data_IF_236830865766
#
_entry.id   IF_236830865766
#
_cell.length_a   1.000
_cell.length_b   1.000
_cell.length_c   1.000
_cell.angle_alpha   90.00
_cell.angle_beta   90.00
_cell.angle_gamma   90.00
#
_symmetry.space_group_name_H-M   'P 1'
#
loop_
_entity.id
_entity.type
_entity.pdbx_description
1 polymer ?
#
# COMPACT_ATOMS: atom_id res chain seq x y z
N UNK A 1 33.53 -14.46 -23.65
CA UNK A 1 32.86 -13.60 -23.74
C UNK A 1 31.34 -13.88 -24.19
N UNK A 2 31.12 -15.50 -24.57
CA UNK A 2 30.24 -16.42 -24.50
C UNK A 2 29.17 -16.95 -23.64
N UNK A 3 30.04 -16.87 -22.98
CA UNK A 3 29.83 -17.37 -21.25
C UNK A 3 29.28 -16.89 -20.31
N UNK A 4 29.56 -15.30 -20.14
CA UNK A 4 29.52 -14.00 -19.46
C UNK A 4 27.99 -13.54 -19.97
N UNK A 5 27.97 -13.52 -21.44
CA UNK A 5 26.61 -13.24 -22.04
C UNK A 5 25.34 -14.30 -21.79
N UNK A 6 26.02 -15.36 -21.42
CA UNK A 6 25.29 -16.61 -20.73
C UNK A 6 24.92 -16.50 -19.53
N UNK A 7 25.64 -15.88 -19.11
CA UNK A 7 25.36 -15.91 -17.25
C UNK A 7 24.70 -14.68 -17.12
N UNK A 8 24.60 -13.41 -18.38
CA UNK A 8 24.00 -12.36 -18.02
C UNK A 8 22.44 -12.50 -18.61
N UNK A 9 22.11 -13.71 -19.57
CA UNK A 9 21.33 -13.75 -20.14
C UNK A 9 19.95 -14.30 -19.37
N UNK A 10 20.81 -15.49 -18.49
CA UNK A 10 20.14 -16.41 -17.17
C UNK A 10 19.91 -15.50 -16.19
N UNK A 11 20.94 -14.06 -15.84
CA UNK A 11 20.47 -13.49 -14.84
C UNK A 11 19.41 -12.61 -15.02
N UNK A 12 18.99 -12.26 -16.43
CA UNK A 12 17.67 -11.39 -17.12
C UNK A 12 16.29 -12.24 -16.90
N UNK A 13 16.51 -13.56 -17.41
CA UNK A 13 15.80 -15.00 -17.20
C UNK A 13 14.64 -14.64 -15.66
N UNK A 14 15.84 -14.46 -14.95
CA UNK A 14 14.96 -14.67 -13.27
C UNK A 14 14.32 -13.70 -13.15
N UNK A 15 14.45 -12.43 -13.66
CA UNK A 15 13.95 -11.21 -14.12
C UNK A 15 12.31 -11.24 -14.34
N UNK A 16 11.96 -12.57 -14.18
CA UNK A 16 10.33 -12.57 -14.71
C UNK A 16 9.17 -12.73 -13.48
N UNK A 17 9.25 -11.53 -12.89
CA UNK A 17 8.21 -11.14 -11.89
C UNK A 17 6.48 -11.62 -12.18
N UNK A 18 6.53 -13.39 -12.36
CA UNK A 18 5.40 -13.76 -12.19
C UNK A 18 4.51 -13.46 -11.17
N UNK A 19 3.81 -12.02 -11.30
CA UNK A 19 2.76 -12.04 -10.22
C UNK A 19 1.68 -12.89 -10.56
N UNK A 20 1.70 -14.41 -10.01
CA UNK A 20 0.23 -15.38 -9.90
C UNK A 20 -0.48 -14.88 -9.43
N UNK A 21 -1.59 -15.11 -10.29
CA UNK A 21 -2.36 -14.77 -9.92
C UNK A 21 -3.13 -15.03 -7.96
N UNK A 22 -3.07 -13.75 -7.91
CA UNK A 22 -3.35 -13.92 -6.09
C UNK A 22 -5.24 -12.98 -6.09
N UNK A 23 -5.38 -13.81 -4.62
CA UNK A 23 -6.43 -13.23 -3.82
C UNK A 23 -5.82 -12.94 -2.42
N UNK A 24 -6.58 -11.12 -2.38
CA UNK A 24 -6.24 -10.70 -1.33
C UNK A 24 -7.36 -10.19 -0.45
N UNK A 25 -6.82 -10.31 0.96
CA UNK A 25 -7.96 -9.38 1.83
C UNK A 25 -8.27 -8.08 2.24
N UNK A 26 -9.60 -7.03 2.05
CA UNK A 26 -9.41 -6.03 2.95
C UNK A 26 -9.24 -6.54 4.44
N UNK A 27 -8.62 -5.62 5.39
CA UNK A 27 -8.85 -5.56 6.67
C UNK A 27 -9.05 -4.49 7.52
N UNK A 28 -10.65 -4.26 7.78
CA UNK A 28 -11.28 -3.04 8.45
C UNK A 28 -10.87 -3.76 9.79
N UNK A 29 -10.66 -2.88 10.78
CA UNK A 29 -10.61 -2.88 12.17
C UNK A 29 -11.61 -1.86 13.31
N UNK A 30 -12.62 -1.39 12.26
CA UNK A 30 -13.71 -1.12 12.63
C UNK A 30 -14.75 -1.90 13.10
N UNK A 31 -14.46 -2.96 13.90
CA UNK A 31 -15.49 -3.83 14.25
C UNK A 31 -14.95 -4.23 15.79
N UNK A 32 -15.98 -4.31 16.67
CA UNK A 32 -16.29 -4.17 18.18
C UNK A 32 -15.40 -5.44 19.03
N UNK A 33 -15.54 -6.44 18.19
CA UNK A 33 -14.87 -8.14 18.64
C UNK A 33 -13.47 -8.57 17.78
N UNK A 34 -12.84 -7.59 16.94
CA UNK A 34 -12.29 -7.99 15.98
C UNK A 34 -10.36 -9.06 17.16
N UNK A 35 -10.48 -10.31 16.68
CA UNK A 35 -9.24 -10.50 17.01
C UNK A 35 -7.95 -9.79 17.05
N UNK A 36 -7.43 -10.75 17.41
CA UNK A 36 -6.09 -9.84 18.00
C UNK A 36 -4.83 -9.57 16.73
N UNK A 37 -4.28 -8.60 16.28
CA UNK A 37 -3.31 -8.81 15.26
C UNK A 37 -2.58 -10.10 14.80
N UNK A 38 -2.16 -10.58 16.00
CA UNK A 38 -1.11 -11.43 16.00
C UNK A 38 -2.31 -13.08 15.26
N UNK A 39 -3.22 -12.71 15.85
CA UNK A 39 -4.21 -14.10 15.64
C UNK A 39 -5.00 -13.77 13.75
N UNK A 40 -5.03 -12.80 13.50
CA UNK A 40 -5.60 -12.22 12.02
C UNK A 40 -4.19 -12.68 11.52
N UNK A 41 -2.68 -12.11 11.70
CA UNK A 41 -1.99 -12.70 11.25
C UNK A 41 -1.76 -14.46 10.76
N UNK A 42 -2.39 -15.25 12.17
CA UNK A 42 -2.26 -17.04 12.04
C UNK A 42 -2.98 -17.22 11.17
N UNK A 43 -4.22 -16.15 11.02
CA UNK A 43 -5.65 -16.81 10.15
C UNK A 43 -5.04 -17.19 8.58
N UNK A 44 -4.70 -15.44 8.38
CA UNK A 44 -4.05 -15.20 7.03
C UNK A 44 -3.41 -15.72 6.56
N UNK A 45 -1.85 -16.53 7.13
CA UNK A 45 -1.25 -17.79 7.03
C UNK A 45 -1.96 -19.04 7.03
N UNK A 46 -2.70 -19.09 7.85
CA UNK A 46 -3.74 -20.67 8.02
C UNK A 46 -4.63 -20.80 6.76
N UNK A 47 -4.99 -19.46 5.66
CA UNK A 47 -5.61 -19.74 4.52
C UNK A 47 -4.66 -18.90 3.33
N UNK A 48 -3.04 -19.26 3.27
CA UNK A 48 -2.33 -18.91 2.36
C UNK A 48 -2.37 -17.71 1.90
N UNK A 49 -3.10 -16.73 2.34
CA UNK A 49 -3.70 -14.79 2.03
C UNK A 49 -2.13 -14.31 1.92
N UNK A 50 -1.64 -14.31 1.12
CA UNK A 50 -0.37 -13.22 0.49
C UNK A 50 -0.55 -12.07 0.75
N UNK A 51 -1.54 -11.62 0.03
CA UNK A 51 -1.85 -9.77 0.28
C UNK A 51 -2.70 -9.30 0.97
N UNK A 52 -2.78 -7.84 1.86
CA UNK A 52 -3.85 -7.84 2.13
C UNK A 52 -3.37 -5.84 2.43
N UNK A 53 -5.05 -5.73 2.40
CA UNK A 53 -5.16 -4.47 1.84
C UNK A 53 -5.56 -3.74 3.50
N UNK A 54 -5.04 -2.83 3.94
CA UNK A 54 -5.11 -2.04 5.53
C UNK A 54 -6.14 -0.50 5.09
N UNK A 55 -7.29 -0.56 5.69
CA UNK A 55 -7.74 1.03 6.02
C UNK A 55 -7.03 2.23 6.68
N UNK A 56 -5.89 1.77 7.23
CA UNK A 56 -5.48 2.93 7.63
C UNK A 56 -3.80 2.34 8.16
N UNK A 57 -2.88 3.52 8.33
CA UNK A 57 -1.73 2.72 9.17
C UNK A 57 -1.72 2.09 10.44
N UNK A 58 -2.91 1.00 11.04
CA UNK A 58 -2.50 0.89 12.38
C UNK A 58 -1.30 0.24 12.49
N UNK A 59 -0.56 0.86 13.27
CA UNK A 59 0.52 0.20 13.95
C UNK A 59 1.02 -1.55 14.51
N UNK A 60 0.07 -1.47 15.70
CA UNK A 60 0.39 -2.97 15.85
C UNK A 60 -0.27 -4.25 14.58
N UNK A 61 -1.14 -4.02 13.88
CA UNK A 61 -1.58 -5.02 12.62
C UNK A 61 0.06 -4.73 11.75
N UNK A 62 0.58 -3.52 11.17
CA UNK A 62 1.66 -3.57 10.76
C UNK A 62 2.90 -4.06 11.36
N UNK A 63 3.31 -4.33 13.21
CA UNK A 63 4.22 -4.70 13.39
C UNK A 63 3.64 -6.27 13.34
N UNK A 64 2.77 -6.77 12.96
CA UNK A 64 2.22 -8.36 13.82
C UNK A 64 2.50 -8.58 12.17
N UNK A 65 2.38 -8.12 11.03
CA UNK A 65 2.95 -8.28 9.83
C UNK A 65 4.44 -8.93 9.64
N UNK A 66 4.75 -8.09 10.32
CA UNK A 66 6.65 -7.89 10.15
C UNK A 66 7.19 -9.73 9.83
N UNK A 67 7.95 -9.34 9.53
CA UNK A 67 8.66 -10.48 8.88
C UNK A 67 7.74 -12.01 8.77
N UNK A 68 6.53 -11.71 8.15
CA UNK A 68 5.93 -12.38 7.37
C UNK A 68 5.37 -13.13 6.26
N UNK A 69 5.96 -12.68 5.66
CA UNK A 69 5.94 -12.23 3.65
C UNK A 69 4.96 -11.87 3.04
N UNK A 70 3.51 -11.06 4.01
CA UNK A 70 2.80 -11.10 3.67
C UNK A 70 3.13 -9.54 2.83
N UNK A 71 2.57 -9.55 1.41
CA UNK A 71 2.46 -7.91 0.94
C UNK A 71 1.28 -7.03 1.65
N UNK A 72 1.21 -6.01 1.61
CA UNK A 72 0.51 -5.32 2.59
C UNK A 72 0.61 -3.94 1.68
N UNK A 73 -0.90 -3.66 1.22
CA UNK A 73 -0.73 -2.06 0.87
C UNK A 73 -1.95 -1.20 2.14
N UNK A 74 -1.32 -0.89 2.42
CA UNK A 74 -1.33 1.28 3.47
C UNK A 74 -2.50 1.78 2.54
N UNK A 75 -3.37 2.16 2.94
CA UNK A 75 -4.60 3.61 2.80
C UNK A 75 -4.16 4.78 3.88
N UNK A 76 -4.26 5.92 2.71
CA UNK A 76 -4.12 6.87 3.72
C UNK A 76 -5.85 7.18 4.01
N UNK A 77 -6.08 7.56 5.60
CA UNK A 77 -7.44 7.60 5.68
C UNK A 77 -8.02 9.22 4.89
N UNK A 78 -9.29 9.11 4.82
CA UNK A 78 -10.16 10.38 4.06
C UNK A 78 -9.65 11.42 5.28
N UNK A 79 -9.74 11.31 6.50
CA UNK A 79 -9.79 12.61 7.22
C UNK A 79 -8.26 13.59 7.12
N UNK A 80 -6.80 12.38 6.75
CA UNK A 80 -5.58 12.85 6.87
C UNK A 80 -5.50 13.42 5.31
N UNK A 81 -6.60 13.14 4.49
CA UNK A 81 -6.08 13.72 3.13
C UNK A 81 -5.83 15.21 2.81
N UNK A 82 -6.77 16.13 3.76
CA UNK A 82 -6.72 17.53 3.19
C UNK A 82 -4.51 17.91 4.15
N UNK A 83 -4.83 17.30 4.99
CA UNK A 83 -3.07 17.70 5.69
C UNK A 83 -2.15 17.11 4.66
N UNK A 84 -2.48 16.27 4.20
CA UNK A 84 -0.97 15.70 3.18
C UNK A 84 -1.36 16.06 2.06
N UNK A 85 -2.47 16.63 1.53
CA UNK A 85 -2.90 17.01 -0.42
C UNK A 85 -2.17 18.66 0.04
N UNK A 86 -2.34 19.48 1.40
CA UNK A 86 -1.92 21.21 1.17
C UNK A 86 -0.31 21.09 1.52
N UNK A 87 0.39 20.07 2.64
CA UNK A 87 1.66 19.82 3.02
C UNK A 87 2.45 19.10 2.53
N UNK A 88 3.91 19.03 1.63
CA UNK A 88 4.56 18.09 1.29
C UNK A 88 5.54 17.84 2.31
N UNK A 89 5.80 18.52 3.55
CA UNK A 89 6.20 18.17 4.86
C UNK A 89 5.36 17.43 5.54
N UNK A 90 4.11 17.31 5.54
CA UNK A 90 3.01 16.39 6.24
C UNK A 90 2.89 15.27 5.69
N UNK A 91 2.89 15.46 4.32
CA UNK A 91 3.01 13.79 3.66
C UNK A 91 4.38 13.10 3.57
N UNK A 92 5.43 13.49 3.74
CA UNK A 92 7.18 13.06 4.34
C UNK A 92 6.39 12.88 5.77
N UNK A 93 6.18 13.47 6.59
CA UNK A 93 6.04 12.63 7.91
C UNK A 93 4.89 11.69 8.03
N UNK A 94 3.79 11.45 7.29
CA UNK A 94 3.29 10.64 7.11
C UNK A 94 3.64 9.66 6.60
N UNK A 95 4.77 9.60 5.64
CA UNK A 95 5.40 8.24 5.43
C UNK A 95 6.79 7.92 6.50
N UNK A 96 7.11 8.87 6.95
CA UNK A 96 8.23 7.95 7.81
C UNK A 96 7.55 7.91 9.05
N UNK A 97 6.87 7.71 9.33
CA UNK A 97 5.73 7.37 10.47
C UNK A 97 4.87 5.81 9.99
N UNK A 98 4.85 5.72 9.35
CA UNK A 98 3.76 4.91 8.42
C UNK A 98 4.50 3.76 8.01
N UNK A 99 5.41 4.35 7.27
CA UNK A 99 5.90 3.07 6.14
C UNK A 99 7.25 3.15 6.87
N UNK A 100 8.21 4.21 6.63
CA UNK A 100 9.68 3.90 6.64
C UNK A 100 9.84 3.10 8.09
N UNK A 101 9.00 3.90 9.60
CA UNK A 101 8.99 2.48 10.69
C UNK A 101 9.15 1.05 11.11
N UNK A 102 8.23 0.80 9.45
CA UNK A 102 8.15 -0.65 9.41
C UNK A 102 8.45 -1.71 8.32
N UNK A 103 9.67 -0.92 7.59
CA UNK A 103 10.09 -1.15 6.11
C UNK A 103 11.65 -1.59 7.11
N UNK A 104 12.35 -2.44 6.20
CA UNK A 104 11.72 -3.65 5.48
C UNK A 104 11.35 -4.93 5.97
N UNK A 105 10.81 -4.57 7.20
CA UNK A 105 10.47 -6.02 8.62
C UNK A 105 9.10 -6.05 7.92
N UNK A 106 8.42 -5.43 7.50
CA UNK A 106 7.02 -5.36 6.85
C UNK A 106 6.94 -5.16 5.86
N UNK A 107 6.57 -5.98 4.45
CA UNK A 107 6.29 -5.91 3.05
C UNK A 107 5.79 -5.15 2.42
N UNK A 108 5.31 -3.41 2.84
CA UNK A 108 4.88 -2.94 1.95
C UNK A 108 4.83 -2.37 0.60
N UNK A 109 4.28 -2.83 -0.09
CA UNK A 109 4.40 -3.11 -1.74
C UNK A 109 3.51 -1.60 -2.02
N UNK A 110 2.23 -1.33 -1.56
CA UNK A 110 1.64 0.05 -2.14
C UNK A 110 0.89 0.79 -1.18
N UNK A 111 0.46 2.10 -1.65
CA UNK A 111 0.09 2.80 -0.51
C UNK A 111 -1.24 3.61 -1.35
N UNK A 112 -2.43 3.17 -0.73
CA UNK A 112 -3.86 4.14 -1.30
C UNK A 112 -4.19 5.33 -0.66
N UNK A 113 -4.05 5.81 -1.20
CA UNK A 113 -4.54 7.63 -1.16
C UNK A 113 -5.49 7.99 -1.40
N UNK A 114 -6.68 7.40 0.21
CA UNK A 114 -8.06 7.52 0.38
C UNK A 114 -8.65 6.73 -0.31
N UNK A 115 -9.89 6.66 -0.13
CA UNK A 115 -10.78 5.55 -0.47
C UNK A 115 -11.90 6.41 -1.11
N UNK A 116 -12.16 6.31 -2.24
CA UNK A 116 -13.41 6.57 -2.98
C UNK A 116 -13.60 8.28 -2.64
N UNK A 117 -12.49 8.98 -2.83
CA UNK A 117 -12.43 10.22 -2.58
C UNK A 117 -12.95 10.98 -3.27
N UNK A 118 -13.60 10.49 -4.48
CA UNK A 118 -13.78 11.40 -5.59
C UNK A 118 -15.66 11.73 -5.65
N UNK A 119 -16.16 10.54 -4.95
CA UNK A 119 -17.78 10.59 -4.84
C UNK A 119 -18.17 10.89 -3.10
N UNK A 120 -16.68 10.70 -2.04
CA UNK A 120 -17.55 11.18 -0.85
C UNK A 120 -16.99 12.23 -0.15
N UNK A 121 -16.39 12.78 -0.85
CA UNK A 121 -15.87 14.47 -0.50
C UNK A 121 -16.06 15.44 -1.56
N UNK A 122 -16.65 16.60 -1.57
CA UNK A 122 -17.04 17.45 -2.44
C UNK A 122 -15.87 18.06 -3.09
N UNK A 123 -15.58 18.40 -4.38
CA UNK A 123 -14.50 19.08 -4.73
C UNK A 123 -12.87 18.73 -4.38
N UNK A 124 -12.85 17.52 -4.05
CA UNK A 124 -11.42 16.29 -3.28
C UNK A 124 -10.03 16.24 -4.66
N UNK A 125 -10.87 16.62 -5.64
CA UNK A 125 -9.92 16.04 -7.01
C UNK A 125 -8.65 16.73 -6.92
N UNK A 126 -8.56 18.28 -6.39
CA UNK A 126 -7.40 19.04 -6.74
C UNK A 126 -6.19 18.70 -5.18
N UNK A 127 -7.19 18.22 -4.10
CA UNK A 127 -6.24 17.83 -3.16
C UNK A 127 -5.50 16.56 -3.09
N UNK A 128 -6.54 15.99 -3.99
CA UNK A 128 -6.01 14.42 -3.77
C UNK A 128 -5.01 14.31 -4.64
N UNK A 129 -5.00 14.85 -5.78
CA UNK A 129 -3.86 14.88 -6.86
C UNK A 129 -2.21 15.45 -6.13
N UNK A 130 -2.55 16.60 -5.38
CA UNK A 130 -1.68 16.86 -4.28
C UNK A 130 -0.64 16.17 -3.58
N UNK A 131 -1.62 14.78 -2.75
CA UNK A 131 -1.53 14.60 -2.26
C UNK A 131 -0.57 12.76 -2.70
N UNK A 132 -1.27 12.65 -3.66
CA UNK A 132 -0.76 11.48 -4.38
C UNK A 132 1.04 11.99 -5.04
N UNK A 133 1.24 12.99 -5.38
CA UNK A 133 2.00 13.69 -5.19
C UNK A 133 3.29 14.44 -4.34
N UNK A 134 2.60 14.29 -3.47
CA UNK A 134 3.14 14.85 -2.08
C UNK A 134 3.68 13.46 -1.59
N UNK A 135 3.32 12.14 -1.08
CA UNK A 135 3.09 11.07 -0.86
C UNK A 135 4.48 10.22 -1.64
N UNK A 136 4.40 10.41 -3.13
CA UNK A 136 5.01 10.25 -3.90
C UNK A 136 6.43 10.48 -3.97
N UNK A 137 6.47 12.21 -4.15
CA UNK A 137 7.85 12.81 -3.52
C UNK A 137 8.72 11.98 -2.76
N UNK A 138 8.11 11.86 -1.22
CA UNK A 138 8.36 11.39 -0.03
C UNK A 138 9.21 10.31 0.01
N UNK A 139 8.65 9.12 -1.02
CA UNK A 139 9.15 7.70 -1.60
C UNK A 139 10.24 7.95 -2.35
N UNK A 140 10.35 8.71 -3.01
CA UNK A 140 11.64 9.15 -3.70
C UNK A 140 12.70 9.42 -3.33
N UNK A 141 12.08 10.69 -1.76
CA UNK A 141 13.12 10.91 -1.33
C UNK A 141 14.01 10.07 -0.37
N UNK A 142 12.79 8.94 -0.09
CA UNK A 142 13.88 7.94 0.81
C UNK A 142 14.09 6.34 -0.10
N UNK A 143 14.21 6.62 -1.29
CA UNK A 143 14.72 5.69 -2.14
C UNK A 143 13.39 4.72 -2.49
N UNK A 144 12.74 4.58 -1.95
CA UNK A 144 11.38 3.74 -1.84
C UNK A 144 9.98 3.54 -3.31
N UNK A 145 10.73 4.49 -3.65
CA UNK A 145 9.47 4.66 -5.13
C UNK A 145 9.26 3.49 -6.24
N UNK A 146 10.61 2.98 -6.22
CA UNK A 146 10.29 1.95 -6.97
C UNK A 146 9.65 0.56 -6.81
N UNK A 147 9.75 0.72 -5.36
CA UNK A 147 9.12 -0.81 -4.15
C UNK A 147 7.70 -0.82 -4.07
N UNK A 148 7.93 0.71 -3.55
CA UNK A 148 6.27 0.99 -3.11
C UNK A 148 5.49 1.65 -4.12
N UNK A 149 4.41 1.13 -4.76
CA UNK A 149 4.21 1.95 -5.55
C UNK A 149 2.69 2.90 -4.80
N UNK A 150 2.33 3.81 -5.21
CA UNK A 150 1.05 5.05 -4.77
C UNK A 150 0.21 4.89 -5.94
N UNK A 151 -1.36 5.13 -5.23
CA UNK A 151 -2.49 4.64 -6.42
C UNK A 151 -3.54 5.49 -5.29
N UNK A 152 -4.51 5.51 -5.65
CA UNK A 152 -5.83 5.99 -5.40
C UNK A 152 -7.03 5.13 -5.26
N UNK A 153 -7.46 4.30 -4.22
CA UNK A 153 -9.33 4.04 -4.65
C UNK A 153 -10.31 4.95 -5.31
N UNK A 154 -10.84 4.60 -6.80
CA UNK A 154 -11.93 5.49 -7.07
C UNK A 154 -13.44 4.31 -7.13
N UNK A 155 -14.29 4.61 -6.93
CA UNK A 155 -15.28 3.72 -7.10
C UNK A 155 -15.76 3.89 -8.79
N UNK A 156 -16.00 3.08 -9.45
CA UNK A 156 -16.48 2.82 -10.82
C UNK A 156 -17.84 2.26 -10.60
N UNK A 157 -18.48 3.96 -11.02
CA UNK A 157 -19.81 3.86 -11.18
C UNK A 157 -20.55 3.14 -12.60
N UNK A 158 -21.20 1.63 -12.93
CA UNK A 158 -21.55 1.71 -13.93
C UNK A 158 -22.89 2.60 -14.18
N UNK A 159 -22.72 3.36 -15.19
CA UNK A 159 -24.34 4.13 -15.34
C UNK A 159 -24.89 2.83 -16.27
N UNK A 160 -26.02 1.90 -16.31
CA UNK A 160 -26.27 1.32 -17.04
C UNK A 160 -27.39 2.45 -17.61
N UNK A 161 -27.14 2.99 -18.86
CA UNK A 161 -27.79 3.84 -19.35
C UNK A 161 -28.63 2.91 -20.13
N UNK A 162 -30.09 2.73 -20.05
CA UNK A 162 -31.16 2.47 -20.38
C UNK A 162 -31.68 2.45 -22.39
#
# INVERSE_FOLDING_TARGET
MAMLLLFFLLAVSVVSADEDAFIGVNLGTDVSNMPSPTQVVALLKAQNIRHVRLYDADRAMLLALANTGIQVTVAVPNDQLLGIGQSNATAANWVTRNVLAHVPATNITAIAVGSEVLTTLPNAAPVLVSALKFIHSALVASNLDRQIKVSTRIQCIFSADG
#
